data_IF_596639859188
#
_entry.id   IF_596639859188
#
_cell.length_a   1.000
_cell.length_b   1.000
_cell.length_c   1.000
_cell.angle_alpha   90.00
_cell.angle_beta   90.00
_cell.angle_gamma   90.00
#
_symmetry.space_group_name_H-M   'P 1'
#
loop_
_entity.id
_entity.type
_entity.pdbx_description
1 polymer ?
#
# COMPACT_ATOMS: atom_id res chain seq x y z
N UNK A 1 32.56 107.95 -25.26
CA UNK A 1 33.83 107.66 -26.17
C UNK A 1 33.17 105.51 -25.85
N UNK A 2 32.79 105.08 -27.20
CA UNK A 2 33.43 104.11 -27.85
C UNK A 2 33.61 103.19 -27.88
N UNK A 3 32.50 102.06 -28.05
CA UNK A 3 32.73 100.75 -28.94
C UNK A 3 33.80 99.83 -28.66
N UNK A 4 33.54 98.73 -28.95
CA UNK A 4 32.54 97.58 -29.02
C UNK A 4 32.66 96.25 -28.66
N UNK A 5 31.44 95.64 -28.04
CA UNK A 5 31.21 94.63 -28.91
C UNK A 5 30.36 93.58 -29.13
N UNK A 6 29.49 93.10 -29.89
CA UNK A 6 28.17 92.81 -29.50
C UNK A 6 28.23 91.03 -30.17
N UNK A 7 26.73 90.82 -30.16
CA UNK A 7 26.55 89.71 -30.50
C UNK A 7 26.56 87.89 -29.74
N UNK A 8 25.45 87.90 -28.96
CA UNK A 8 24.29 86.67 -29.73
C UNK A 8 24.97 85.38 -29.30
N UNK A 9 24.83 84.34 -28.48
CA UNK A 9 23.37 84.26 -27.98
C UNK A 9 23.24 83.08 -26.67
N UNK A 10 22.24 83.41 -25.93
CA UNK A 10 20.78 82.19 -25.38
C UNK A 10 21.77 80.93 -25.84
N UNK A 11 22.03 80.06 -24.56
CA UNK A 11 21.99 78.83 -24.90
C UNK A 11 22.44 78.45 -23.30
N UNK A 12 21.71 77.52 -22.47
CA UNK A 12 22.33 77.05 -20.82
C UNK A 12 21.23 77.29 -19.72
N UNK A 13 20.17 77.18 -19.82
CA UNK A 13 18.58 76.73 -19.45
C UNK A 13 18.56 75.57 -19.97
N UNK A 14 19.33 74.69 -19.49
CA UNK A 14 18.99 73.21 -19.35
C UNK A 14 19.96 72.09 -18.73
N UNK A 15 20.01 72.60 -17.62
CA UNK A 15 20.62 71.87 -16.24
C UNK A 15 20.14 72.17 -15.12
N UNK A 16 18.61 71.61 -15.34
CA UNK A 16 17.66 70.98 -14.19
C UNK A 16 16.49 70.22 -14.26
N UNK A 17 16.92 69.45 -15.77
CA UNK A 17 16.02 68.56 -16.50
C UNK A 17 16.73 67.67 -17.55
N UNK A 18 17.19 66.88 -16.21
CA UNK A 18 18.21 65.25 -16.83
C UNK A 18 19.02 64.68 -16.09
N UNK A 19 17.79 64.41 -14.82
CA UNK A 19 18.48 63.21 -14.38
C UNK A 19 17.22 62.36 -13.77
N UNK A 20 15.87 62.57 -14.43
CA UNK A 20 14.65 62.22 -14.58
C UNK A 20 14.89 61.20 -15.95
N UNK A 21 15.87 60.41 -16.38
CA UNK A 21 15.66 59.19 -17.71
C UNK A 21 16.92 58.19 -17.14
N UNK A 22 16.72 57.55 -16.35
CA UNK A 22 17.33 56.33 -15.88
C UNK A 22 17.04 55.71 -14.23
N UNK A 23 16.91 54.35 -14.39
CA UNK A 23 16.25 53.52 -13.66
C UNK A 23 14.56 53.33 -13.04
N UNK A 24 13.78 53.55 -14.44
CA UNK A 24 12.50 52.88 -14.64
C UNK A 24 12.62 51.82 -15.48
N UNK A 25 13.18 50.75 -14.65
CA UNK A 25 13.51 49.27 -15.42
C UNK A 25 14.39 48.52 -13.78
N UNK A 26 13.55 47.38 -13.69
CA UNK A 26 13.55 46.51 -12.69
C UNK A 26 12.29 46.27 -11.38
N UNK A 27 11.27 46.59 -11.37
CA UNK A 27 10.34 45.99 -10.78
C UNK A 27 9.36 45.13 -11.70
N UNK A 28 9.51 43.89 -12.77
CA UNK A 28 9.30 42.55 -13.20
C UNK A 28 8.76 41.79 -11.84
N UNK A 29 7.47 42.09 -11.09
CA UNK A 29 6.72 41.32 -10.24
C UNK A 29 6.98 40.16 -10.94
N UNK A 30 7.53 39.05 -9.91
CA UNK A 30 8.14 37.85 -10.20
C UNK A 30 6.62 37.08 -10.39
N UNK A 31 5.51 37.30 -11.23
CA UNK A 31 4.41 35.83 -11.54
C UNK A 31 5.25 34.93 -11.09
N UNK A 32 5.96 34.63 -10.07
CA UNK A 32 5.88 32.88 -9.42
C UNK A 32 4.13 32.82 -9.81
N UNK A 33 4.52 31.66 -10.74
CA UNK A 33 3.40 30.59 -11.04
C UNK A 33 2.90 30.01 -10.11
N UNK A 34 2.12 30.08 -8.95
CA UNK A 34 1.61 29.26 -8.28
C UNK A 34 0.36 28.81 -8.87
N UNK A 35 1.07 27.74 -9.33
CA UNK A 35 0.21 26.21 -10.48
C UNK A 35 -0.64 26.35 -9.40
N UNK A 36 -2.14 26.54 -9.21
CA UNK A 36 -3.22 26.52 -8.23
C UNK A 36 -2.76 24.85 -8.14
N UNK A 37 -2.83 24.38 -6.77
CA UNK A 37 -2.71 23.08 -6.39
C UNK A 37 -3.64 22.03 -7.17
N UNK A 38 -3.15 20.90 -7.52
CA UNK A 38 -3.68 20.01 -8.57
C UNK A 38 -4.81 19.79 -7.37
N UNK A 39 -5.83 19.16 -8.12
CA UNK A 39 -6.92 18.69 -7.71
C UNK A 39 -6.89 17.75 -7.21
N UNK A 40 -7.19 17.46 -6.21
CA UNK A 40 -7.22 15.80 -5.82
C UNK A 40 -8.13 15.21 -6.73
N UNK A 41 -7.52 13.85 -6.90
CA UNK A 41 -8.17 12.67 -7.57
C UNK A 41 -9.13 12.61 -6.65
N UNK A 42 -10.27 12.31 -7.29
CA UNK A 42 -11.75 12.25 -6.66
C UNK A 42 -11.54 10.46 -5.92
N UNK A 43 -12.25 10.71 -5.02
CA UNK A 43 -12.52 9.13 -3.73
C UNK A 43 -12.90 8.08 -4.82
N UNK A 44 -13.79 8.22 -5.94
CA UNK A 44 -14.14 7.51 -6.93
C UNK A 44 -13.29 6.56 -7.89
N UNK A 45 -12.72 7.87 -8.13
CA UNK A 45 -10.89 7.42 -8.83
C UNK A 45 -9.98 6.17 -8.27
N UNK A 46 -9.57 7.03 -7.07
CA UNK A 46 -9.11 6.33 -5.99
C UNK A 46 -9.56 4.95 -5.88
N UNK A 47 -10.26 4.53 -5.30
CA UNK A 47 -11.10 3.31 -5.27
C UNK A 47 -11.32 2.63 -6.47
N UNK A 48 -11.66 2.68 -7.33
CA UNK A 48 -11.69 2.17 -8.39
C UNK A 48 -10.00 1.59 -8.93
N UNK A 49 -8.94 2.90 -8.86
CA UNK A 49 -8.11 1.99 -9.06
C UNK A 49 -7.43 1.12 -8.40
N UNK A 50 -7.72 0.94 -6.81
CA UNK A 50 -7.42 0.00 -5.57
C UNK A 50 -7.94 -1.38 -6.50
N UNK A 51 -9.25 -1.21 -6.70
CA UNK A 51 -10.16 -2.33 -6.99
C UNK A 51 -9.80 -3.05 -8.37
N UNK A 52 -9.09 -2.26 -9.29
CA UNK A 52 -8.57 -2.33 -10.71
C UNK A 52 -6.99 -3.31 -10.35
N UNK A 53 -6.36 -3.37 -9.12
CA UNK A 53 -5.44 -4.56 -8.78
C UNK A 53 -5.43 -6.25 -9.49
N UNK A 54 -4.60 -7.08 -10.00
CA UNK A 54 -4.61 -7.78 -11.24
C UNK A 54 -5.12 -8.61 -9.83
N UNK A 55 -4.90 -9.31 -8.92
CA UNK A 55 -5.53 -9.99 -7.99
C UNK A 55 -5.94 -9.61 -6.60
N UNK A 56 -6.76 -10.29 -5.76
CA UNK A 56 -7.36 -10.09 -5.01
C UNK A 56 -6.24 -9.46 -3.50
N UNK A 57 -5.17 -10.28 -3.71
CA UNK A 57 -3.88 -9.74 -2.65
C UNK A 57 -3.60 -8.18 -2.70
N UNK A 58 -3.31 -8.05 -4.11
CA UNK A 58 -2.83 -6.54 -4.65
C UNK A 58 -3.83 -5.80 -4.20
N UNK A 59 -5.37 -6.34 -3.96
CA UNK A 59 -6.80 -5.24 -3.97
C UNK A 59 -6.49 -4.82 -2.23
N UNK A 60 -6.19 -6.00 -1.66
CA UNK A 60 -6.58 -5.46 -0.22
C UNK A 60 -5.33 -4.41 0.07
N UNK A 61 -4.01 -5.11 -0.63
CA UNK A 61 -3.06 -4.15 -0.37
C UNK A 61 -3.25 -2.44 -0.73
N UNK A 62 -4.09 -2.71 -2.19
CA UNK A 62 -3.99 -1.12 -2.74
C UNK A 62 -5.18 -0.50 -1.41
N UNK A 63 -6.47 -1.32 -1.07
CA UNK A 63 -7.06 -0.61 -0.02
C UNK A 63 -6.84 -0.44 1.07
N UNK A 64 -5.77 -1.09 1.77
CA UNK A 64 -5.14 -0.87 2.83
C UNK A 64 -4.15 0.55 2.79
N UNK A 65 -3.82 0.69 1.60
CA UNK A 65 -3.20 2.34 1.70
C UNK A 65 -3.94 2.85 1.00
N UNK A 66 -5.47 3.35 0.10
CA UNK A 66 -5.78 4.02 0.56
C UNK A 66 -7.03 4.42 2.03
N UNK A 67 -6.80 3.30 2.55
CA UNK A 67 -7.66 3.20 3.77
C UNK A 67 -6.48 4.37 5.09
N UNK A 68 -4.73 4.12 4.59
CA UNK A 68 -4.26 4.73 5.53
C UNK A 68 -3.66 6.43 5.45
N UNK A 69 -4.65 6.95 4.16
CA UNK A 69 -5.22 8.41 3.76
C UNK A 69 -5.59 9.05 4.70
N UNK A 70 -5.33 9.82 5.62
CA UNK A 70 -5.53 10.99 6.54
C UNK A 70 -7.01 11.68 6.66
N UNK A 71 -6.76 12.18 4.66
CA UNK A 71 -7.48 12.69 4.16
C UNK A 71 -8.54 12.70 3.83
N UNK A 72 -9.18 11.23 3.69
CA UNK A 72 -10.32 10.36 3.92
C UNK A 72 -11.71 10.86 4.37
N UNK A 73 -12.31 11.34 4.23
CA UNK A 73 -13.77 12.07 4.54
C UNK A 73 -14.85 10.34 5.50
N UNK A 74 -15.35 10.77 6.64
CA UNK A 74 -16.01 9.42 6.95
C UNK A 74 -16.80 8.22 6.25
N UNK A 75 -17.45 8.99 5.17
CA UNK A 75 -17.74 8.39 4.17
C UNK A 75 -17.49 7.50 3.61
N UNK A 76 -16.16 7.99 2.92
CA UNK A 76 -15.11 7.36 2.27
C UNK A 76 -14.57 6.22 2.85
N UNK A 77 -13.72 6.67 3.80
CA UNK A 77 -13.34 5.50 4.61
C UNK A 77 -14.52 4.57 4.80
N UNK A 78 -15.71 4.67 5.57
CA UNK A 78 -16.63 3.65 5.83
C UNK A 78 -16.76 2.99 4.17
N UNK A 79 -17.04 3.31 2.99
CA UNK A 79 -16.84 2.27 2.09
C UNK A 79 -15.94 1.62 1.10
N UNK A 80 -14.42 2.35 1.81
CA UNK A 80 -13.26 1.77 1.43
C UNK A 80 -13.04 0.61 2.49
N UNK A 81 -13.69 0.83 3.78
CA UNK A 81 -13.67 -0.76 4.74
C UNK A 81 -14.75 -1.61 4.43
N UNK A 82 -16.07 -1.11 3.69
CA UNK A 82 -16.58 -2.28 4.03
C UNK A 82 -15.81 -2.60 2.33
N UNK A 83 -15.63 -2.02 1.38
CA UNK A 83 -15.35 -2.71 0.43
C UNK A 83 -13.90 -4.08 0.37
N UNK A 84 -12.57 -3.63 1.51
CA UNK A 84 -11.57 -4.47 1.92
C UNK A 84 -12.36 -5.23 2.42
N UNK A 85 -13.25 -5.13 3.28
CA UNK A 85 -14.32 -6.37 3.98
C UNK A 85 -14.78 -7.16 3.42
N UNK A 86 -15.33 -6.60 2.23
CA UNK A 86 -16.20 -7.79 1.04
C UNK A 86 -15.10 -8.43 0.33
N UNK A 87 -13.76 -7.84 0.24
CA UNK A 87 -13.02 -8.66 -0.60
C UNK A 87 -11.98 -9.82 0.04
N UNK A 88 -11.95 -9.13 1.23
CA UNK A 88 -11.25 -10.23 2.72
C UNK A 88 -12.14 -11.23 2.79
N UNK A 89 -14.00 -11.12 2.93
CA UNK A 89 -14.46 -12.20 3.26
C UNK A 89 -14.57 -13.38 2.09
N UNK A 90 -14.62 -12.91 0.65
CA UNK A 90 -14.62 -13.89 -0.48
C UNK A 90 -13.51 -14.06 -1.59
N UNK A 91 -12.87 -13.00 -2.08
CA UNK A 91 -11.87 -13.31 -2.63
C UNK A 91 -10.20 -13.19 -2.05
N UNK A 92 -10.03 -12.40 -1.28
CA UNK A 92 -8.37 -12.23 -0.75
C UNK A 92 -8.48 -14.02 0.74
N UNK A 93 -9.42 -14.00 0.83
CA UNK A 93 -9.42 -15.54 2.19
C UNK A 93 -8.67 -14.57 3.25
N UNK A 94 -9.54 -14.07 3.75
CA UNK A 94 -8.75 -13.44 5.33
C UNK A 94 -9.98 -13.01 6.67
N UNK A 95 -10.86 -14.02 6.49
CA UNK A 95 -11.84 -13.50 7.50
C UNK A 95 -12.09 -13.35 8.67
N UNK A 96 -10.72 -13.22 9.26
CA UNK A 96 -10.29 -12.13 9.95
C UNK A 96 -10.19 -10.93 10.26
N UNK A 97 -9.53 -10.37 8.82
CA UNK A 97 -9.56 -9.18 8.81
C UNK A 97 -11.11 -8.54 8.18
N UNK A 98 -11.58 -9.96 7.35
CA UNK A 98 -13.02 -9.02 6.84
C UNK A 98 -14.19 -8.61 8.24
N UNK A 99 -14.00 -9.47 9.39
CA UNK A 99 -14.90 -8.94 10.55
C UNK A 99 -13.60 -7.85 10.78
N UNK A 100 -13.23 -7.31 11.25
CA UNK A 100 -12.62 -6.33 11.19
C UNK A 100 -12.73 -5.04 10.55
N UNK A 101 -12.77 -4.97 9.25
CA UNK A 101 -13.31 -4.32 8.68
C UNK A 101 -14.92 -3.94 8.67
N UNK A 102 -15.59 -4.47 8.71
CA UNK A 102 -17.03 -4.51 8.74
C UNK A 102 -17.84 -4.02 10.13
N UNK A 103 -16.70 -4.63 11.13
CA UNK A 103 -16.91 -4.31 12.54
C UNK A 103 -16.70 -2.17 12.47
N UNK A 104 -15.16 -1.95 11.84
CA UNK A 104 -14.65 -0.90 11.49
C UNK A 104 -15.62 -0.23 11.23
N UNK A 105 -16.17 -0.56 10.18
CA UNK A 105 -16.83 0.25 8.99
C UNK A 105 -18.72 0.83 10.05
N UNK A 106 -19.18 -0.20 10.22
CA UNK A 106 -20.45 0.03 10.78
C UNK A 106 -20.29 1.02 12.46
N UNK A 107 -19.59 0.98 12.96
CA UNK A 107 -18.86 1.58 14.07
C UNK A 107 -18.92 2.86 13.66
N UNK A 108 -17.89 3.53 12.68
CA UNK A 108 -17.87 4.84 11.99
C UNK A 108 -18.75 5.40 11.40
N UNK A 109 -19.66 4.34 10.97
CA UNK A 109 -21.18 4.76 10.18
C UNK A 109 -22.01 4.29 10.15
N UNK A 110 -22.91 4.04 10.71
CA UNK A 110 -23.62 3.38 11.16
C UNK A 110 -25.18 3.57 10.23
N UNK A 111 -25.65 4.96 9.80
CA UNK A 111 -26.43 4.93 9.08
C UNK A 111 -26.52 5.27 7.25
N UNK A 112 -24.47 4.80 6.88
CA UNK A 112 -24.36 4.73 5.56
C UNK A 112 -25.18 4.03 4.61
N UNK A 113 -25.14 4.25 3.36
CA UNK A 113 -26.11 3.25 2.47
C UNK A 113 -25.58 1.58 2.63
N UNK A 114 -24.40 1.21 2.57
CA UNK A 114 -23.98 -0.19 3.00
C UNK A 114 -23.96 -0.59 3.96
N UNK A 115 -24.69 -0.15 5.39
CA UNK A 115 -24.71 -0.37 6.92
C UNK A 115 -25.35 -2.16 6.80
N UNK A 116 -26.37 -1.77 6.14
CA UNK A 116 -27.21 -3.18 6.44
C UNK A 116 -26.58 -4.48 5.51
N UNK A 117 -25.93 -3.68 4.06
CA UNK A 117 -25.32 -5.16 3.79
C UNK A 117 -23.95 -5.38 4.53
N UNK A 118 -23.59 -4.62 5.15
CA UNK A 118 -22.33 -4.97 6.13
C UNK A 118 -22.43 -5.58 7.18
N UNK A 119 -23.78 -5.33 7.94
CA UNK A 119 -24.17 -6.45 8.86
C UNK A 119 -23.84 -7.95 8.39
N UNK A 120 -24.92 -8.09 7.31
CA UNK A 120 -25.23 -9.20 6.40
C UNK A 120 -23.75 -10.29 6.15
N UNK A 121 -22.83 -9.14 5.88
CA UNK A 121 -21.63 -9.84 5.58
C UNK A 121 -20.35 -10.41 6.89
N UNK A 122 -20.95 -9.61 7.91
CA UNK A 122 -20.41 -9.69 9.53
C UNK A 122 -20.71 -10.50 10.04
N UNK A 123 -21.91 -10.76 10.08
CA UNK A 123 -22.54 -12.59 10.54
C UNK A 123 -22.04 -13.57 9.46
N UNK A 124 -22.31 -13.52 8.45
CA UNK A 124 -21.40 -14.78 7.19
C UNK A 124 -19.35 -14.61 7.74
N UNK A 125 -18.92 -14.05 7.53
CA UNK A 125 -17.80 -14.11 8.50
C UNK A 125 -17.71 -14.35 9.80
N UNK A 126 -18.22 -14.06 10.60
CA UNK A 126 -18.17 -14.55 11.93
C UNK A 126 -18.85 -15.70 11.80
N UNK A 127 -19.72 -16.31 11.22
CA UNK A 127 -20.04 -18.03 11.06
C UNK A 127 -18.86 -18.86 9.73
N UNK A 128 -18.37 -17.96 9.54
CA UNK A 128 -16.99 -18.62 8.71
C UNK A 128 -16.20 -18.99 10.26
N UNK A 129 -15.60 -18.19 10.63
CA UNK A 129 -14.91 -17.99 12.14
C UNK A 129 -15.28 -19.59 12.95
N UNK A 130 -16.34 -19.62 13.59
CA UNK A 130 -16.62 -20.47 14.00
C UNK A 130 -16.77 -21.83 13.46
N UNK A 131 -16.83 -21.70 11.86
CA UNK A 131 -16.75 -23.13 11.46
C UNK A 131 -15.38 -23.08 11.27
N UNK A 132 -14.44 -22.24 10.71
CA UNK A 132 -13.05 -23.07 10.59
C UNK A 132 -11.86 -22.89 11.58
N UNK A 133 -12.27 -21.94 12.71
CA UNK A 133 -10.91 -22.08 13.56
C UNK A 133 -11.09 -23.08 14.26
N UNK A 134 -11.86 -23.84 15.27
CA UNK A 134 -11.83 -25.02 15.90
C UNK A 134 -10.86 -26.10 14.69
N UNK A 135 -11.00 -26.01 13.70
CA UNK A 135 -10.03 -27.33 12.84
C UNK A 135 -8.51 -27.36 12.68
N UNK A 136 -8.16 -26.13 13.29
CA UNK A 136 -6.61 -25.64 13.78
C UNK A 136 -6.53 -26.48 14.63
N UNK A 137 -7.06 -26.78 15.85
CA UNK A 137 -7.01 -27.62 16.88
C UNK A 137 -7.05 -29.54 16.22
N UNK A 138 -7.15 -29.81 15.11
CA UNK A 138 -7.30 -31.12 14.67
C UNK A 138 -6.37 -31.71 13.89
N UNK A 139 -6.20 -32.76 13.70
CA UNK A 139 -4.65 -33.65 12.80
C UNK A 139 -5.38 -33.19 11.25
N UNK A 140 -4.15 -32.28 10.94
CA UNK A 140 -4.83 -31.65 10.23
C UNK A 140 -3.36 -32.32 9.04
N UNK A 141 -3.39 -32.61 7.51
CA UNK A 141 -2.12 -33.03 6.73
C UNK A 141 -1.57 -31.22 6.73
N UNK A 142 -0.32 -31.04 5.81
CA UNK A 142 -0.16 -29.27 5.51
C UNK A 142 -0.62 -28.90 4.80
N UNK A 143 -1.30 -29.57 3.92
CA UNK A 143 -1.72 -29.01 2.42
C UNK A 143 -3.41 -28.62 3.58
N UNK A 144 -3.85 -29.23 4.06
CA UNK A 144 -5.18 -29.14 4.90
C UNK A 144 -5.07 -27.88 5.56
N UNK A 145 -3.91 -27.77 6.54
CA UNK A 145 -3.87 -27.02 7.41
C UNK A 145 -3.72 -25.58 7.08
N UNK A 146 -2.63 -25.42 5.89
CA UNK A 146 -2.59 -24.73 4.67
C UNK A 146 -3.89 -23.55 4.41
N UNK A 147 -4.97 -24.43 4.18
CA UNK A 147 -6.12 -23.87 3.89
C UNK A 147 -6.55 -23.53 4.45
N UNK A 148 -6.99 -23.87 5.72
CA UNK A 148 -7.65 -23.41 6.65
C UNK A 148 -6.92 -21.98 6.84
N UNK A 149 -5.59 -22.37 7.40
CA UNK A 149 -5.05 -21.02 7.94
C UNK A 149 -4.84 -20.05 7.39
N UNK A 150 -4.59 -20.39 5.87
CA UNK A 150 -4.89 -19.49 4.61
C UNK A 150 -6.26 -18.44 4.66
N UNK A 151 -7.48 -19.07 4.66
CA UNK A 151 -8.85 -18.75 4.85
C UNK A 151 -9.40 -17.72 5.70
N UNK A 152 -8.56 -18.33 6.96
CA UNK A 152 -8.43 -17.42 8.17
C UNK A 152 -7.65 -16.09 8.15
N UNK A 153 -6.69 -15.74 7.02
CA UNK A 153 -5.97 -14.55 6.85
C UNK A 153 -4.33 -14.59 7.38
N UNK A 154 -3.94 -15.97 7.77
CA UNK A 154 -2.55 -16.11 7.69
C UNK A 154 -2.01 -16.49 6.66
N UNK A 155 -0.91 -15.53 6.53
CA UNK A 155 0.17 -15.72 4.72
C UNK A 155 1.31 -16.09 5.50
N UNK A 156 1.77 -15.99 6.57
CA UNK A 156 3.28 -16.22 6.59
C UNK A 156 3.35 -17.48 7.25
N UNK A 157 2.92 -17.69 8.63
CA UNK A 157 2.94 -19.41 8.76
C UNK A 157 2.67 -19.98 8.09
N UNK A 158 1.66 -20.51 7.30
CA UNK A 158 1.47 -21.02 6.32
C UNK A 158 2.66 -21.48 5.11
N UNK A 159 2.86 -20.37 4.30
CA UNK A 159 4.05 -19.96 3.63
C UNK A 159 5.40 -21.12 4.38
N UNK A 160 5.59 -20.38 5.04
CA UNK A 160 7.43 -20.93 5.78
C UNK A 160 6.95 -22.11 6.48
N UNK A 161 6.01 -22.57 6.55
CA UNK A 161 5.61 -23.97 6.82
C UNK A 161 6.30 -24.84 5.96
N UNK A 162 5.80 -24.62 4.37
CA UNK A 162 6.35 -25.01 3.43
C UNK A 162 7.15 -24.75 2.75
N UNK A 163 7.80 -23.95 2.84
CA UNK A 163 9.37 -23.84 3.29
C UNK A 163 10.11 -24.30 4.02
N UNK A 164 10.16 -24.80 4.81
CA UNK A 164 10.95 -25.65 6.36
C UNK A 164 10.74 -27.32 5.69
N UNK A 165 9.33 -27.57 5.58
CA UNK A 165 9.03 -28.64 4.99
C UNK A 165 9.83 -29.60 4.45
N UNK A 166 10.26 -29.03 3.41
CA UNK A 166 10.25 -29.70 2.24
C UNK A 166 9.68 -30.59 1.24
N UNK A 167 7.85 -30.22 1.73
CA UNK A 167 7.38 -30.90 1.09
C UNK A 167 6.18 -29.69 -0.06
N UNK A 168 6.17 -30.02 -1.08
CA UNK A 168 5.97 -29.28 -2.30
C UNK A 168 4.15 -28.83 -2.20
N UNK A 169 4.23 -27.61 -1.99
CA UNK A 169 2.27 -27.23 -2.23
C UNK A 169 1.52 -28.39 -3.76
N UNK A 170 0.90 -28.00 -3.66
CA UNK A 170 -1.00 -28.66 -4.46
C UNK A 170 -0.37 -26.75 -5.33
N UNK A 171 -1.74 -27.35 -6.95
CA UNK A 171 -1.24 -26.26 -7.97
C UNK A 171 -1.82 -25.14 -7.63
N UNK A 172 -3.27 -25.59 -6.65
CA UNK A 172 -3.77 -23.84 -6.43
C UNK A 172 -3.27 -23.26 -5.39
N UNK A 173 -2.50 -23.90 -4.38
CA UNK A 173 -1.34 -23.17 -3.21
C UNK A 173 -0.83 -22.47 -3.76
N UNK A 174 0.59 -23.76 -5.00
CA UNK A 174 1.11 -22.43 -5.40
C UNK A 174 0.44 -21.16 -6.18
N UNK A 175 -0.36 -21.48 -6.60
CA UNK A 175 -0.80 -19.84 -7.64
C UNK A 175 -1.54 -19.00 -5.77
N UNK A 176 -1.67 -19.02 -5.49
CA UNK A 176 -2.02 -18.54 -4.21
C UNK A 176 -0.97 -17.60 -3.72
N UNK A 177 0.25 -18.68 -3.26
CA UNK A 177 1.51 -18.32 -2.98
C UNK A 177 2.32 -17.15 -4.12
N UNK A 178 1.87 -17.70 -4.78
CA UNK A 178 2.63 -16.83 -6.24
C UNK A 178 1.51 -15.29 -6.24
N UNK A 179 0.73 -15.50 -6.26
CA UNK A 179 -0.41 -14.28 -6.36
C UNK A 179 -0.18 -13.44 -5.02
N UNK A 180 0.08 -13.23 -3.65
CA UNK A 180 0.58 -13.38 -2.19
C UNK A 180 1.99 -13.01 -1.90
N UNK A 181 2.84 -13.27 -3.05
CA UNK A 181 4.38 -12.98 -3.30
C UNK A 181 5.60 -13.47 -2.83
N UNK A 182 4.93 -14.97 -1.83
CA UNK A 182 5.90 -15.87 -1.26
C UNK A 182 6.55 -16.81 -2.67
N UNK A 183 6.09 -16.80 -3.89
CA UNK A 183 7.06 -17.73 -4.91
C UNK A 183 7.42 -16.79 -5.59
N UNK A 184 8.37 -16.80 -6.34
CA UNK A 184 8.93 -15.81 -7.37
C UNK A 184 9.43 -17.14 -8.48
N UNK A 185 9.73 -16.95 -9.63
CA UNK A 185 10.32 -17.41 -10.43
C UNK A 185 12.17 -17.79 -10.57
N UNK A 186 12.81 -18.09 -11.38
CA UNK A 186 13.71 -18.40 -11.16
C UNK A 186 14.83 -17.49 -10.46
N UNK A 187 14.50 -16.21 -10.17
CA UNK A 187 15.19 -15.21 -9.55
C UNK A 187 15.23 -15.25 -7.79
N UNK A 188 14.39 -16.05 -7.36
CA UNK A 188 14.46 -15.88 -6.04
C UNK A 188 15.10 -16.46 -5.29
N UNK A 189 15.69 -16.24 -4.04
CA UNK A 189 17.09 -16.43 -3.15
C UNK A 189 16.40 -17.76 -2.06
N UNK A 190 15.10 -18.16 -1.47
CA UNK A 190 14.81 -18.86 -0.88
C UNK A 190 14.55 -20.29 -1.42
N UNK A 191 15.59 -20.59 -2.32
CA UNK A 191 15.74 -22.07 -3.01
C UNK A 191 14.45 -22.41 -4.13
N UNK A 192 14.63 -23.68 -4.40
CA UNK A 192 13.32 -24.05 -5.36
C UNK A 192 11.92 -24.27 -4.31
N UNK A 193 10.89 -23.85 -4.96
CA UNK A 193 9.62 -24.89 -4.20
C UNK A 193 9.58 -26.16 -4.43
N UNK A 194 10.08 -26.99 -5.23
CA UNK A 194 10.09 -28.46 -5.43
C UNK A 194 10.71 -28.79 -4.02
N UNK A 195 9.75 -29.64 -3.21
CA UNK A 195 10.29 -30.34 -2.21
C UNK A 195 10.47 -31.91 -3.12
N UNK A 196 10.64 -32.87 -2.00
CA UNK A 196 11.35 -34.18 -2.13
C UNK A 196 9.69 -34.68 -2.78
N UNK A 197 9.92 -35.66 -3.35
CA UNK A 197 9.03 -36.97 -4.49
C UNK A 197 9.06 -35.92 -5.61
N UNK A 198 8.13 -36.59 -6.47
CA UNK A 198 7.92 -36.73 -7.81
C UNK A 198 8.40 -35.51 -8.29
N UNK A 199 8.85 -35.09 -9.18
CA UNK A 199 8.80 -33.68 -10.07
C UNK A 199 7.72 -33.11 -10.57
N UNK A 200 7.01 -31.80 -10.56
CA UNK A 200 5.65 -31.58 -10.87
C UNK A 200 5.90 -30.31 -11.66
N UNK A 201 5.32 -30.41 -12.63
CA UNK A 201 5.41 -29.58 -14.02
C UNK A 201 5.24 -27.95 -13.62
N UNK A 202 3.88 -28.04 -12.83
CA UNK A 202 3.65 -26.22 -12.56
C UNK A 202 4.71 -26.11 -11.40
N UNK A 203 5.78 -27.07 -10.70
CA UNK A 203 6.38 -26.22 -9.88
C UNK A 203 8.30 -25.76 -10.69
N UNK A 204 8.26 -26.00 -12.02
CA UNK A 204 9.44 -25.90 -12.80
C UNK A 204 10.09 -24.45 -12.93
N UNK A 205 11.18 -24.10 -12.51
CA UNK A 205 11.82 -22.71 -11.96
C UNK A 205 11.10 -21.95 -11.43
N UNK A 206 10.50 -22.35 -10.26
CA UNK A 206 9.71 -21.68 -9.23
C UNK A 206 10.67 -21.63 -7.78
N UNK A 207 10.89 -20.26 -7.48
CA UNK A 207 11.83 -20.51 -6.07
C UNK A 207 10.68 -19.38 -5.52
N UNK A 208 11.38 -19.88 -3.88
CA UNK A 208 10.98 -18.91 -3.08
C UNK A 208 11.21 -17.58 -3.05
N UNK A 209 10.94 -16.45 -2.96
CA UNK A 209 11.16 -14.89 -2.65
C UNK A 209 12.57 -14.81 -2.21
N UNK A 210 11.88 -15.21 -0.82
CA UNK A 210 13.46 -14.93 0.83
C UNK A 210 13.85 -16.07 0.68
N UNK A 211 14.60 -16.32 1.82
CA UNK A 211 15.56 -17.62 2.29
C UNK A 211 14.83 -17.69 3.73
N UNK A 212 14.48 -18.85 4.09
CA UNK A 212 14.24 -18.65 5.63
C UNK A 212 15.20 -17.99 6.59
N UNK A 213 14.59 -17.30 7.25
CA UNK A 213 14.55 -16.39 8.48
C UNK A 213 16.08 -17.35 9.35
N UNK A 214 17.07 -17.10 9.58
CA UNK A 214 18.30 -17.93 10.19
C UNK A 214 17.67 -17.73 11.67
N UNK A 215 17.67 -18.63 12.61
CA UNK A 215 17.44 -18.10 13.76
C UNK A 215 18.03 -17.94 14.44
N UNK A 216 18.22 -16.54 15.04
CA UNK A 216 19.05 -16.11 16.30
C UNK A 216 19.34 -16.67 17.13
N UNK A 217 20.57 -17.24 17.00
CA UNK A 217 21.16 -17.84 18.37
C UNK A 217 21.45 -16.13 19.24
N UNK A 218 19.96 -16.66 20.03
CA UNK A 218 20.58 -16.00 21.19
C UNK A 218 21.94 -16.47 21.63
N UNK A 219 23.30 -16.07 21.66
CA UNK A 219 24.64 -15.75 22.18
C UNK A 219 24.68 -16.01 24.07
N UNK A 220 24.17 -17.13 24.46
CA UNK A 220 24.54 -17.01 25.88
C UNK A 220 25.69 -16.58 26.12
N UNK A 221 26.00 -15.13 26.65
CA UNK A 221 27.02 -14.63 27.20
C UNK A 221 27.03 -15.74 29.06
N UNK A 222 27.78 -16.03 28.72
CA UNK A 222 28.37 -17.00 29.91
C UNK A 222 29.29 -15.90 30.26
N UNK A 223 28.56 -14.82 31.57
CA UNK A 223 29.28 -13.86 31.78
C UNK A 223 30.06 -15.10 33.49
N UNK A 224 31.62 -14.94 32.79
CA UNK A 224 32.00 -15.44 34.15
C UNK A 224 32.57 -14.48 35.13
N UNK A 225 31.47 -15.27 36.45
CA UNK A 225 31.61 -14.94 37.70
C UNK A 225 33.18 -15.19 38.11
N UNK A 226 34.18 -14.10 38.49
CA UNK A 226 35.56 -14.17 39.03
C UNK A 226 35.19 -14.42 40.65
N UNK A 227 35.82 -15.06 40.58
CA UNK A 227 36.09 -15.07 42.66
C UNK A 227 36.62 -14.48 43.30
#
# INVERSE_FOLDING_TARGET
MQFAAPGEARLGALMRVYRSFLAALMLAVAAACASAPEPAIPFSDRLAAAEAAPNPYQTDAALTALLADPSLKQDERAEALYRRGSLRRLAADNRRGAVADLEAMLALAPDHPRAGQAEIELDLARSDLEALEPRLGYMLTLSQWFDVSWTLGDREAPALRYQKSGISPNEAQTQRLKDAGFICGADGAGGPVQGAGDPRDWLEGLTWCNPLSEPVEAEAETGDVEG
#
